data_IF_019908119683
#
_entry.id   IF_019908119683
#
_cell.length_a   1.000
_cell.length_b   1.000
_cell.length_c   1.000
_cell.angle_alpha   90.00
_cell.angle_beta   90.00
_cell.angle_gamma   90.00
#
_symmetry.space_group_name_H-M   'P 1'
#
loop_
_entity.id
_entity.type
_entity.pdbx_description
1 polymer ?
#
# COMPACT_ATOMS: atom_id res chain seq x y z
N UNK A 1 -20.07 43.80 10.41
CA UNK A 1 -20.81 42.76 10.04
C UNK A 1 -20.15 42.43 8.94
N UNK A 2 -18.97 41.36 9.18
CA UNK A 2 -19.23 40.59 7.96
C UNK A 2 -17.75 39.39 8.11
N UNK A 3 -18.31 38.40 8.34
CA UNK A 3 -17.59 36.86 8.91
C UNK A 3 -16.71 36.68 7.56
N UNK A 4 -15.49 36.58 8.12
CA UNK A 4 -14.15 36.04 7.50
C UNK A 4 -14.32 34.36 7.85
N UNK A 5 -15.62 33.58 6.88
CA UNK A 5 -15.34 32.29 7.04
C UNK A 5 -14.20 32.13 6.69
N UNK A 6 -12.95 31.91 7.17
CA UNK A 6 -12.12 30.93 7.56
C UNK A 6 -12.48 29.20 6.76
N UNK A 7 -11.67 29.18 5.34
CA UNK A 7 -11.83 28.08 5.28
C UNK A 7 -11.57 26.92 5.99
N UNK A 8 -12.84 25.92 5.71
CA UNK A 8 -12.81 24.86 6.22
C UNK A 8 -11.18 23.83 6.21
N UNK A 9 -10.62 23.78 6.99
CA UNK A 9 -9.34 22.53 7.30
C UNK A 9 -10.34 21.32 6.42
N UNK A 10 -9.74 21.10 5.50
CA UNK A 10 -9.75 19.77 4.51
C UNK A 10 -9.70 18.70 5.51
N UNK A 11 -10.55 18.00 6.18
CA UNK A 11 -10.51 17.46 7.35
C UNK A 11 -9.60 15.83 6.22
N UNK A 12 -8.20 15.55 6.35
CA UNK A 12 -7.88 14.27 6.23
C UNK A 12 -8.49 13.70 5.38
N UNK A 13 -8.15 13.38 3.84
CA UNK A 13 -8.22 12.38 3.18
C UNK A 13 -6.93 11.22 3.42
N UNK A 14 -7.03 10.11 3.88
CA UNK A 14 -6.06 9.43 3.95
C UNK A 14 -5.39 9.48 2.94
N UNK A 15 -4.26 9.44 2.92
CA UNK A 15 -3.13 10.04 2.10
C UNK A 15 -2.92 8.69 0.84
N UNK A 16 -2.83 8.38 0.33
CA UNK A 16 -2.43 6.73 -0.59
C UNK A 16 -1.17 7.84 -1.79
N UNK A 17 -0.16 7.36 -0.87
CA UNK A 17 1.19 7.76 -1.33
C UNK A 17 2.13 6.64 -2.14
N UNK A 18 2.17 6.95 -3.71
CA UNK A 18 3.37 6.12 -4.04
C UNK A 18 4.42 6.56 -3.55
N UNK A 19 5.58 5.50 -2.69
CA UNK A 19 6.69 5.76 -2.06
C UNK A 19 7.68 5.68 -3.50
N UNK A 20 7.25 4.37 -4.28
CA UNK A 20 8.20 3.63 -5.21
C UNK A 20 6.82 3.35 -6.08
N UNK A 21 6.36 4.08 -7.66
CA UNK A 21 5.26 3.91 -8.02
C UNK A 21 5.22 2.50 -8.83
N UNK A 22 4.02 1.70 -9.60
CA UNK A 22 4.43 0.73 -10.02
C UNK A 22 5.10 0.97 -11.46
N UNK A 23 6.15 -0.12 -12.12
CA UNK A 23 6.33 -0.14 -13.55
C UNK A 23 6.02 -1.11 -14.35
N UNK A 24 5.90 -1.46 -15.36
CA UNK A 24 5.50 -2.62 -16.06
C UNK A 24 5.99 -4.17 -15.64
N UNK A 25 6.68 -3.75 -15.22
CA UNK A 25 7.79 -5.22 -14.66
C UNK A 25 7.42 -5.85 -12.99
N UNK A 26 6.10 -4.32 -12.88
CA UNK A 26 6.41 -4.49 -11.15
C UNK A 26 5.69 -6.23 -10.80
N UNK A 27 6.10 -6.58 -10.65
CA UNK A 27 5.55 -8.28 -9.45
C UNK A 27 5.15 -8.29 -8.10
N UNK A 28 5.49 -7.56 -7.72
CA UNK A 28 5.44 -7.13 -5.87
C UNK A 28 5.05 -5.62 -5.78
N UNK A 29 3.81 -5.85 -4.79
CA UNK A 29 3.60 -4.14 -4.36
C UNK A 29 3.72 -4.31 -2.66
N UNK A 30 4.43 -3.85 -2.30
CA UNK A 30 4.54 -3.64 -0.60
C UNK A 30 3.87 -2.43 -0.16
N UNK A 31 3.07 -2.75 0.81
CA UNK A 31 1.86 -1.91 1.60
C UNK A 31 2.39 -1.30 2.53
N UNK A 32 2.62 -0.37 3.05
CA UNK A 32 2.65 -0.06 4.42
C UNK A 32 1.87 1.26 5.33
N UNK A 33 1.78 1.29 6.41
CA UNK A 33 1.48 2.55 7.10
C UNK A 33 2.69 2.97 7.52
N UNK A 34 2.55 3.92 8.79
CA UNK A 34 3.37 4.98 9.41
C UNK A 34 4.06 3.92 10.35
N UNK A 35 3.91 2.96 10.72
CA UNK A 35 3.44 2.28 11.97
C UNK A 35 5.46 2.12 12.08
N UNK A 36 5.97 1.16 11.14
CA UNK A 36 7.65 1.13 11.11
C UNK A 36 8.76 1.81 11.08
N UNK A 37 8.29 2.83 11.30
CA UNK A 37 8.86 4.41 11.43
C UNK A 37 9.30 5.35 10.19
N UNK A 38 9.54 6.42 10.28
CA UNK A 38 9.59 7.23 9.17
C UNK A 38 11.29 6.53 8.78
N UNK A 39 12.02 6.12 9.43
CA UNK A 39 13.55 5.71 9.21
C UNK A 39 13.23 4.37 8.43
N UNK A 40 12.46 3.30 8.79
CA UNK A 40 12.66 2.20 8.66
C UNK A 40 12.02 2.31 7.07
N UNK A 41 11.12 3.40 6.66
CA UNK A 41 10.11 3.63 5.24
C UNK A 41 11.03 4.15 4.59
N UNK A 42 12.15 5.38 4.87
CA UNK A 42 12.82 5.65 4.18
C UNK A 42 14.11 4.33 4.01
N UNK A 43 15.07 3.62 4.73
CA UNK A 43 15.60 2.41 4.26
C UNK A 43 15.28 1.45 3.44
N UNK A 44 13.66 1.62 3.68
CA UNK A 44 12.90 0.38 2.48
C UNK A 44 12.85 1.39 1.12
N UNK A 45 12.79 2.65 0.72
CA UNK A 45 12.52 2.89 -0.21
C UNK A 45 13.89 3.19 -0.93
N UNK A 46 15.07 3.70 -0.20
CA UNK A 46 16.67 3.35 -0.35
C UNK A 46 16.99 1.74 -1.39
N UNK A 47 16.39 1.07 -0.70
CA UNK A 47 16.78 -0.37 -0.56
C UNK A 47 16.09 -0.94 -2.11
N UNK A 48 15.03 -0.80 -2.15
CA UNK A 48 13.76 -1.19 -3.63
C UNK A 48 13.80 -0.37 -4.90
N UNK A 49 15.03 1.24 -4.10
CA UNK A 49 14.77 2.16 -5.60
C UNK A 49 15.27 2.11 -7.00
N UNK A 50 15.99 0.33 -6.92
CA UNK A 50 17.03 -0.13 -7.92
C UNK A 50 15.85 -1.58 -8.67
N UNK A 51 14.74 -1.46 -8.03
CA UNK A 51 14.15 -3.21 -8.42
C UNK A 51 12.88 -2.35 -9.10
N UNK A 52 12.85 -2.90 -10.37
CA UNK A 52 11.69 -2.28 -11.33
C UNK A 52 10.57 -3.42 -10.82
N UNK A 53 11.09 -4.24 -10.41
CA UNK A 53 10.35 -5.60 -10.07
C UNK A 53 9.18 -5.59 -8.51
N UNK A 54 9.89 -4.21 -7.89
CA UNK A 54 9.01 -3.94 -6.32
C UNK A 54 8.32 -2.78 -7.04
N UNK A 55 7.26 -2.67 -6.29
CA UNK A 55 6.10 -0.97 -5.64
C UNK A 55 6.12 -0.98 -4.00
N UNK A 56 5.87 0.11 -3.97
CA UNK A 56 5.96 0.82 -2.12
C UNK A 56 4.69 1.86 -2.40
N UNK A 57 3.80 0.91 -1.39
CA UNK A 57 2.79 2.38 -1.34
C UNK A 57 2.45 2.22 0.43
N UNK A 58 2.35 3.92 0.52
CA UNK A 58 1.97 3.94 2.00
C UNK A 58 0.27 4.52 2.25
N UNK A 59 -0.31 4.00 3.23
CA UNK A 59 -1.40 4.17 3.55
C UNK A 59 -1.19 4.97 4.68
N UNK A 60 -1.03 6.30 4.75
CA UNK A 60 -1.23 6.78 6.17
C UNK A 60 -1.67 6.92 7.40
N UNK A 61 -3.31 6.46 7.07
CA UNK A 61 -4.54 6.04 8.34
C UNK A 61 -5.33 5.39 7.43
N UNK A 62 -4.86 3.87 7.87
CA UNK A 62 -5.49 2.83 7.16
C UNK A 62 -6.76 2.12 7.34
N UNK A 63 -7.29 2.88 8.39
CA UNK A 63 -8.34 3.26 9.49
C UNK A 63 -9.39 3.33 8.26
N UNK A 64 -9.00 5.30 8.41
CA UNK A 64 -10.00 6.46 7.34
C UNK A 64 -9.68 5.17 6.15
N UNK A 65 -8.69 5.37 5.36
CA UNK A 65 -8.67 4.87 4.47
C UNK A 65 -9.84 3.73 3.66
N UNK A 66 -10.05 2.58 5.10
CA UNK A 66 -10.78 1.71 5.34
C UNK A 66 -12.47 1.96 4.98
N UNK A 67 -12.50 2.95 6.10
CA UNK A 67 -14.00 3.99 6.09
C UNK A 67 -14.24 4.54 4.42
N UNK A 68 -13.53 5.26 4.19
CA UNK A 68 -13.19 5.85 2.73
C UNK A 68 -13.83 5.32 1.72
N UNK A 69 -13.34 3.87 1.84
CA UNK A 69 -13.39 2.71 0.84
C UNK A 69 -14.93 2.18 0.78
N UNK A 70 -15.25 1.95 1.96
CA UNK A 70 -16.54 1.16 2.72
C UNK A 70 -17.74 2.18 2.43
N UNK A 71 -17.69 3.20 2.52
CA UNK A 71 -18.94 4.74 1.97
C UNK A 71 -18.49 4.97 0.51
N UNK A 72 -17.54 4.62 -0.14
CA UNK A 72 -17.42 4.34 -1.47
C UNK A 72 -18.50 2.95 -2.53
N UNK A 73 -18.77 2.34 -1.48
CA UNK A 73 -19.47 1.15 -1.99
C UNK A 73 -20.98 1.17 -1.67
N UNK A 74 -21.77 1.72 -1.00
CA UNK A 74 -22.62 2.43 -0.41
C UNK A 74 -23.50 3.12 -1.74
N UNK A 75 -24.42 2.44 -2.27
CA UNK A 75 -25.62 2.96 -3.32
C UNK A 75 -26.09 4.45 -2.97
N UNK A 76 -25.76 5.16 -3.97
CA UNK A 76 -26.26 6.69 -3.13
C UNK A 76 -25.25 7.77 -3.27
N UNK A 77 -23.63 7.30 -2.93
CA UNK A 77 -22.76 8.57 -2.97
C UNK A 77 -22.06 8.27 -4.40
N UNK A 78 -22.70 9.48 -5.00
CA UNK A 78 -21.92 10.31 -6.07
C UNK A 78 -20.52 10.04 -6.11
N UNK A 79 -19.25 9.13 -6.66
CA UNK A 79 -18.31 9.03 -6.24
C UNK A 79 -17.16 10.43 -6.56
N UNK A 80 -17.08 11.56 -5.81
CA UNK A 80 -16.57 12.87 -5.83
C UNK A 80 -15.09 11.93 -6.55
N UNK A 81 -15.08 12.77 -7.90
CA UNK A 81 -14.17 12.07 -8.96
C UNK A 81 -12.83 12.62 -8.82
N UNK A 82 -12.42 13.45 -8.10
CA UNK A 82 -10.86 14.07 -7.49
C UNK A 82 -10.39 13.13 -6.11
N UNK A 83 -11.21 12.16 -5.35
CA UNK A 83 -10.61 11.88 -4.62
C UNK A 83 -10.90 10.57 -3.38
N UNK A 84 -11.72 9.94 -4.14
CA UNK A 84 -11.95 8.08 -3.90
C UNK A 84 -11.82 7.31 -4.79
N UNK A 85 -11.07 6.73 -4.90
CA UNK A 85 -10.88 5.01 -5.22
C UNK A 85 -9.25 4.38 -4.69
N UNK A 86 -9.36 3.65 -3.77
CA UNK A 86 -8.45 2.79 -3.30
C UNK A 86 -8.16 1.77 -4.91
N UNK A 87 -9.08 1.57 -5.37
CA UNK A 87 -9.40 0.70 -6.89
C UNK A 87 -8.00 1.69 -8.08
N UNK A 88 -8.77 2.92 -7.79
CA UNK A 88 -7.63 4.09 -8.82
C UNK A 88 -6.24 3.93 -8.69
N UNK A 89 -5.89 3.77 -7.19
CA UNK A 89 -4.73 3.38 -7.31
C UNK A 89 -3.72 2.31 -7.24
N UNK A 90 -4.36 1.28 -6.54
CA UNK A 90 -4.59 -0.33 -6.69
C UNK A 90 -3.96 -0.49 -8.29
N UNK A 91 -4.93 0.03 -9.33
CA UNK A 91 -5.08 -0.44 -10.78
C UNK A 91 -3.99 -0.05 -11.57
N UNK A 92 -3.00 1.31 -10.78
CA UNK A 92 -2.07 1.06 -11.48
C UNK A 92 -0.73 -0.32 -11.61
N UNK A 93 -1.08 -1.13 -10.49
CA UNK A 93 -0.21 -2.71 -10.53
C UNK A 93 -0.88 -3.27 -11.57
N UNK A 94 -0.24 -3.94 -12.14
CA UNK A 94 -0.27 -5.15 -12.89
C UNK A 94 -1.46 -6.02 -12.31
N UNK A 95 -2.43 -6.44 -13.07
CA UNK A 95 -3.25 -8.00 -12.48
C UNK A 95 -2.83 -8.83 -11.59
N UNK A 96 -2.98 -9.13 -10.95
CA UNK A 96 -2.62 -10.59 -10.06
C UNK A 96 -1.18 -10.14 -9.18
N UNK A 97 -0.75 -9.31 -9.28
CA UNK A 97 0.32 -8.79 -8.50
C UNK A 97 0.21 -8.68 -6.91
N UNK A 98 0.91 -9.74 -5.78
CA UNK A 98 0.40 -9.95 -4.29
C UNK A 98 1.05 -8.49 -3.75
N UNK A 99 0.09 -8.49 -3.25
CA UNK A 99 0.01 -7.01 -1.95
C UNK A 99 1.05 -7.71 -0.95
N UNK A 100 1.93 -7.44 -0.27
CA UNK A 100 2.60 -7.54 1.07
C UNK A 100 2.27 -6.19 2.09
N UNK A 101 1.57 -6.66 2.96
CA UNK A 101 1.47 -5.71 4.45
C UNK A 101 2.39 -5.61 4.93
N UNK A 102 3.06 -4.03 5.30
CA UNK A 102 4.20 -3.94 6.22
C UNK A 102 3.86 -2.99 7.25
N UNK A 103 3.22 -3.74 8.51
CA UNK A 103 2.73 -2.72 9.12
C UNK A 103 2.90 -3.83 10.57
N UNK A 104 3.40 -2.71 11.81
CA UNK A 104 2.70 -3.49 13.02
C UNK A 104 1.30 -3.96 13.53
N UNK A 105 0.62 -3.13 12.97
CA UNK A 105 -1.10 -3.72 12.60
C UNK A 105 -1.63 -4.00 11.49
N UNK A 106 -1.28 -5.23 10.52
CA UNK A 106 -1.54 -5.52 9.69
C UNK A 106 -3.37 -5.72 9.53
N UNK A 107 -3.90 -5.81 10.56
CA UNK A 107 -5.24 -6.32 10.35
C UNK A 107 -6.02 -4.98 9.86
N UNK A 108 -5.49 -3.76 10.50
CA UNK A 108 -5.99 -2.27 9.94
C UNK A 108 -6.12 -1.84 8.36
N UNK A 109 -5.49 -3.35 7.74
CA UNK A 109 -5.07 -3.33 6.34
C UNK A 109 -5.39 -4.67 5.40
N UNK A 110 -6.06 -5.65 6.23
CA UNK A 110 -6.27 -6.72 5.50
C UNK A 110 -7.44 -6.96 4.30
N UNK A 111 -8.31 -5.33 4.13
CA UNK A 111 -9.71 -5.10 3.73
C UNK A 111 -8.85 -4.91 2.18
N UNK A 112 -7.79 -4.49 1.86
CA UNK A 112 -7.47 -4.18 0.64
C UNK A 112 -7.52 -5.83 -0.45
N UNK A 113 -7.22 -6.95 0.41
CA UNK A 113 -7.92 -7.79 -0.10
C UNK A 113 -9.24 -8.53 -1.04
N UNK A 114 -10.05 -7.02 -0.35
CA UNK A 114 -11.42 -6.85 -1.03
C UNK A 114 -11.73 -6.04 -1.95
N UNK A 115 -10.04 -5.18 -2.43
CA UNK A 115 -10.30 -4.61 -3.57
C UNK A 115 -9.62 -5.37 -4.32
N UNK A 116 -10.22 -4.98 -6.04
CA UNK A 116 -10.35 -5.58 -7.08
C UNK A 116 -9.39 -7.35 -7.03
N UNK A 117 -9.90 -8.21 -6.19
CA UNK A 117 -9.63 -9.46 -6.18
C UNK A 117 -7.67 -9.68 -5.99
N UNK A 118 -6.88 -8.54 -5.78
CA UNK A 118 -5.74 -8.80 -4.95
C UNK A 118 -5.37 -9.73 -3.87
N UNK A 119 -4.53 -10.80 -4.33
CA UNK A 119 -3.95 -11.71 -3.19
C UNK A 119 -2.72 -10.79 -2.54
N UNK A 120 -3.99 -10.65 -1.17
CA UNK A 120 -2.72 -10.09 0.11
C UNK A 120 -2.27 -10.78 0.82
N UNK A 121 -0.73 -11.41 0.83
CA UNK A 121 -0.11 -11.69 2.07
C UNK A 121 0.13 -10.39 2.87
N UNK A 122 -0.47 -10.89 4.56
CA UNK A 122 -0.10 -10.17 5.50
C UNK A 122 1.06 -10.55 5.91
N UNK A 123 2.33 -9.31 6.22
CA UNK A 123 3.42 -9.90 6.98
C UNK A 123 3.48 -9.16 7.80
N UNK A 124 3.42 -9.83 9.37
CA UNK A 124 3.80 -8.84 10.50
C UNK A 124 5.30 -8.68 10.92
N UNK A 125 5.29 -7.70 10.94
CA UNK A 125 6.26 -6.62 11.59
C UNK A 125 6.64 -7.21 13.11
N UNK A 126 7.57 -7.35 13.07
CA UNK A 126 8.37 -7.71 14.48
C UNK A 126 8.98 -5.99 15.14
N UNK A 127 8.20 -5.91 16.32
CA UNK A 127 8.36 -4.83 17.13
C UNK A 127 9.56 -4.97 17.74
N UNK A 128 10.76 -4.11 17.85
CA UNK A 128 11.65 -3.98 18.35
C UNK A 128 13.01 -4.15 17.55
N UNK A 129 12.59 -4.63 16.56
CA UNK A 129 14.29 -4.88 15.43
C UNK A 129 14.72 -3.60 15.64
N UNK A 130 16.19 -3.19 15.08
CA UNK A 130 16.78 -2.83 14.43
C UNK A 130 16.18 -2.16 13.14
N UNK A 131 16.75 -0.77 12.91
CA UNK A 131 15.93 -0.73 11.51
C UNK A 131 16.49 -1.46 10.39
N UNK A 132 17.35 -1.54 10.07
CA UNK A 132 18.51 -2.35 9.20
C UNK A 132 18.25 -3.80 9.09
N UNK A 133 17.42 -4.86 10.17
CA UNK A 133 16.88 -5.90 10.23
C UNK A 133 15.63 -6.16 10.21
N UNK A 134 14.45 -5.25 10.17
CA UNK A 134 13.29 -4.79 9.97
C UNK A 134 13.64 -4.87 8.08
N UNK A 135 14.47 -3.98 7.51
CA UNK A 135 14.24 -3.48 6.12
C UNK A 135 15.39 -4.94 5.36
N UNK A 136 16.11 -5.35 6.07
CA UNK A 136 16.62 -6.88 5.48
C UNK A 136 15.61 -8.03 5.67
N UNK A 137 14.80 -8.04 6.04
CA UNK A 137 13.59 -9.23 6.61
C UNK A 137 12.98 -8.70 5.31
N UNK A 138 12.16 -7.62 5.31
CA UNK A 138 11.00 -7.48 4.28
C UNK A 138 11.90 -7.43 3.12
N UNK A 139 13.10 -7.51 2.75
CA UNK A 139 13.87 -7.58 1.44
C UNK A 139 13.78 -9.29 1.20
N UNK A 140 14.23 -10.35 2.21
CA UNK A 140 14.41 -11.47 2.43
C UNK A 140 13.05 -11.73 1.73
N UNK A 141 11.61 -11.97 1.98
CA UNK A 141 10.64 -11.74 1.71
C UNK A 141 10.41 -11.49 0.68
N UNK A 142 10.43 -10.20 0.35
CA UNK A 142 9.79 -9.45 -1.16
C UNK A 142 10.45 -10.39 -2.21
N UNK A 143 11.82 -10.44 -1.63
CA UNK A 143 12.94 -11.63 -2.95
C UNK A 143 12.53 -12.74 -2.85
N UNK A 144 11.33 -13.89 -1.83
CA UNK A 144 10.98 -14.66 -1.52
C UNK A 144 9.22 -15.31 -2.71
N UNK A 145 8.74 -13.51 -2.63
CA UNK A 145 7.44 -13.34 -3.04
C UNK A 145 7.86 -13.34 -4.83
N UNK A 146 8.97 -12.68 -4.59
CA UNK A 146 9.57 -12.44 -6.74
C UNK A 146 9.71 -13.79 -7.10
N UNK A 147 10.57 -14.59 -6.34
CA UNK A 147 10.90 -15.73 -6.70
C UNK A 147 9.75 -16.73 -7.34
N UNK A 148 8.51 -16.67 -6.14
CA UNK A 148 7.69 -17.02 -6.76
C UNK A 148 6.82 -17.15 -7.71
N UNK A 149 6.66 -15.38 -8.08
CA UNK A 149 6.07 -15.08 -9.05
C UNK A 149 6.61 -15.31 -10.42
N UNK A 150 8.04 -15.32 -10.39
CA UNK A 150 8.77 -16.03 -11.56
C UNK A 150 8.27 -17.10 -11.78
N UNK A 151 8.36 -18.17 -11.27
CA UNK A 151 7.78 -19.75 -11.41
C UNK A 151 6.54 -19.53 -11.51
N UNK A 152 5.66 -19.33 -11.13
CA UNK A 152 4.57 -18.85 -11.67
C UNK A 152 3.52 -18.72 -12.99
N UNK A 153 4.24 -17.63 -13.55
CA UNK A 153 4.54 -17.56 -14.85
C UNK A 153 5.65 -17.96 -15.65
N UNK A 154 6.25 -19.32 -15.27
CA UNK A 154 6.95 -19.80 -16.11
C UNK A 154 6.28 -21.37 -16.54
N UNK A 155 5.09 -21.52 -15.42
CA UNK A 155 4.08 -22.59 -15.75
C UNK A 155 3.30 -22.56 -16.64
N UNK A 156 2.73 -21.29 -16.80
CA UNK A 156 1.98 -20.77 -18.02
C UNK A 156 2.13 -20.76 -19.40
N UNK A 157 3.29 -21.56 -19.99
CA UNK A 157 3.94 -21.24 -21.40
C UNK A 157 3.81 -22.87 -21.70
#
# INVERSE_FOLDING_TARGET
MSARKLDAVSSGASTWNWLLPPSERARVCVVMDPSPGAAAVSAAVARFAAMPEVALLQIDDPVDAHRAWSESLMPGNVPDAAKTRPECRLSRLPRGVPLLVWSTRPQDLDWLGGIDGNRVRALVTFDGDEVEMQVSRLLALVLKELKHAIAENMLIH
#
